data_IF_192637577771
#
_entry.id   IF_192637577771
#
_cell.length_a   1.000
_cell.length_b   1.000
_cell.length_c   1.000
_cell.angle_alpha   90.00
_cell.angle_beta   90.00
_cell.angle_gamma   90.00
#
_symmetry.space_group_name_H-M   'P 1'
#
loop_
_entity.id
_entity.type
_entity.pdbx_description
1 polymer ?
#
# COMPACT_ATOMS: atom_id res chain seq x y z
N UNK A 1 -85.56 15.76 7.69
CA UNK A 1 -84.39 16.67 8.08
C UNK A 1 -82.70 15.53 7.32
N UNK A 2 -82.05 15.73 6.58
CA UNK A 2 -80.80 15.01 6.21
C UNK A 2 -79.95 15.08 7.47
N UNK A 3 -79.13 14.07 7.28
CA UNK A 3 -77.59 13.91 7.53
C UNK A 3 -77.49 12.38 7.33
N UNK A 4 -76.23 11.87 6.14
CA UNK A 4 -74.79 11.52 6.40
C UNK A 4 -74.11 11.14 7.20
N UNK A 5 -73.54 9.89 7.45
CA UNK A 5 -72.44 9.99 6.11
C UNK A 5 -72.14 8.11 6.62
N UNK A 6 -71.34 7.73 4.96
CA UNK A 6 -70.25 6.45 5.23
C UNK A 6 -68.89 6.82 5.54
N UNK A 7 -68.71 5.97 6.10
CA UNK A 7 -66.76 5.89 7.03
C UNK A 7 -66.69 4.69 7.47
N UNK A 8 -65.71 4.04 7.23
CA UNK A 8 -64.68 4.15 6.34
C UNK A 8 -63.90 2.43 6.70
N UNK A 9 -63.47 2.22 5.10
CA UNK A 9 -62.36 0.97 5.34
C UNK A 9 -61.04 1.36 6.12
N UNK A 10 -60.21 0.61 6.28
CA UNK A 10 -58.93 0.56 5.89
C UNK A 10 -57.80 0.44 7.35
N UNK A 11 -57.80 -1.26 7.71
CA UNK A 11 -56.74 -2.30 8.39
C UNK A 11 -55.92 -3.00 7.53
N UNK A 12 -55.05 -2.87 6.91
CA UNK A 12 -53.19 -3.47 6.51
C UNK A 12 -52.49 -2.54 6.23
N UNK A 13 -52.11 -1.85 7.52
CA UNK A 13 -50.80 -1.53 7.18
C UNK A 13 -49.78 -2.68 7.65
N UNK A 14 -49.57 -3.33 6.73
CA UNK A 14 -48.32 -4.50 6.43
C UNK A 14 -46.92 -3.83 6.48
N UNK A 15 -46.23 -3.52 7.45
CA UNK A 15 -45.13 -3.23 8.04
C UNK A 15 -44.09 -3.94 7.11
N UNK A 16 -43.31 -3.89 6.07
CA UNK A 16 -42.39 -4.34 5.10
C UNK A 16 -41.32 -3.71 5.59
N UNK A 17 -41.06 -3.87 6.63
CA UNK A 17 -39.52 -3.87 7.02
C UNK A 17 -38.65 -4.22 6.53
N UNK A 18 -38.34 -3.90 5.20
CA UNK A 18 -36.99 -4.25 4.74
C UNK A 18 -35.45 -3.79 5.47
N UNK A 19 -34.99 -5.05 6.42
CA UNK A 19 -33.83 -4.86 6.85
C UNK A 19 -32.74 -4.46 5.22
N UNK A 20 -32.52 -2.79 5.22
CA UNK A 20 -31.31 -2.62 4.88
C UNK A 20 -30.33 -3.49 5.48
N UNK A 21 -29.77 -4.55 5.23
CA UNK A 21 -28.52 -4.70 5.51
C UNK A 21 -27.74 -3.55 5.14
N UNK A 22 -26.86 -2.12 5.55
CA UNK A 22 -26.70 -1.83 4.64
C UNK A 22 -24.90 -2.40 5.36
N UNK A 23 -24.61 -2.89 4.62
CA UNK A 23 -23.10 -3.62 3.51
C UNK A 23 -22.15 -2.59 4.29
N UNK A 24 -22.10 -2.29 5.28
CA UNK A 24 -21.09 -1.16 5.66
C UNK A 24 -19.74 -1.31 4.65
N UNK A 25 -18.93 -0.80 4.02
CA UNK A 25 -17.84 -0.78 3.27
C UNK A 25 -16.73 -1.02 4.59
N UNK A 26 -16.16 -2.46 4.65
CA UNK A 26 -15.16 -2.80 4.94
C UNK A 26 -13.97 -1.97 4.53
N UNK A 27 -13.95 -1.39 5.03
CA UNK A 27 -12.61 -0.27 5.52
C UNK A 27 -11.36 -0.76 4.80
N UNK A 28 -10.77 -0.16 3.39
CA UNK A 28 -9.95 -1.14 2.66
C UNK A 28 -8.42 -0.86 4.31
N UNK A 29 -7.98 -2.28 4.04
CA UNK A 29 -6.95 -1.89 5.22
C UNK A 29 -5.62 -1.25 4.40
N UNK A 30 -4.65 -0.42 4.87
CA UNK A 30 -3.50 0.01 4.43
C UNK A 30 -2.27 0.03 5.28
N UNK A 31 -1.49 -0.80 4.60
CA UNK A 31 -0.16 -0.47 5.15
C UNK A 31 1.09 -0.36 4.88
N UNK A 32 2.25 0.29 5.54
CA UNK A 32 3.26 0.96 5.07
C UNK A 32 4.56 0.24 5.17
N UNK A 33 5.42 0.74 4.20
CA UNK A 33 6.94 -0.05 3.82
C UNK A 33 7.49 0.96 3.57
N UNK A 34 8.58 1.41 5.06
CA UNK A 34 9.74 2.84 4.72
C UNK A 34 10.84 1.96 4.18
N UNK A 35 11.38 2.49 3.04
CA UNK A 35 12.27 1.54 2.26
C UNK A 35 13.56 2.58 3.15
N UNK A 36 14.18 2.18 3.97
CA UNK A 36 15.46 2.85 5.12
C UNK A 36 16.62 1.98 4.96
N UNK A 37 16.72 1.03 4.34
CA UNK A 37 18.39 0.28 4.92
C UNK A 37 19.02 -0.17 3.55
N UNK A 38 20.22 0.82 3.30
CA UNK A 38 20.68 1.19 1.89
C UNK A 38 21.35 -0.54 1.96
N UNK A 39 21.51 -0.81 1.13
CA UNK A 39 22.64 -1.93 0.48
C UNK A 39 22.74 -1.84 -1.01
N UNK A 40 23.65 -0.20 -1.45
CA UNK A 40 23.76 -0.12 -2.42
C UNK A 40 25.34 0.01 -2.24
N UNK A 41 26.22 -0.69 -3.47
CA UNK A 41 27.41 -0.29 -3.88
C UNK A 41 28.04 0.88 -3.54
N UNK A 42 28.67 1.64 -2.17
CA UNK A 42 29.46 2.81 -2.01
C UNK A 42 28.41 3.79 -1.76
N UNK A 43 26.66 3.00 -0.92
CA UNK A 43 25.63 3.57 -0.28
C UNK A 43 24.90 4.68 -1.16
N UNK A 44 23.88 4.42 -1.44
CA UNK A 44 22.56 5.05 -2.00
C UNK A 44 21.96 5.99 -0.81
N UNK A 45 22.36 6.32 0.44
CA UNK A 45 22.39 7.11 1.51
C UNK A 45 23.24 6.76 2.25
N UNK A 46 22.85 7.59 3.37
CA UNK A 46 23.01 7.20 4.97
C UNK A 46 21.99 6.32 5.68
N UNK A 47 22.46 6.05 7.16
CA UNK A 47 22.00 4.56 7.52
C UNK A 47 20.41 5.48 8.21
N UNK A 48 19.57 5.16 7.77
CA UNK A 48 18.08 5.54 8.43
C UNK A 48 17.44 6.90 7.39
N UNK A 49 18.89 6.54 5.97
CA UNK A 49 17.88 7.66 4.96
C UNK A 49 16.55 6.76 4.40
N UNK A 50 15.34 8.08 3.99
CA UNK A 50 14.26 7.63 3.71
C UNK A 50 14.42 7.34 1.91
N UNK A 51 14.08 6.24 1.42
CA UNK A 51 14.65 6.10 0.05
C UNK A 51 12.94 5.76 -0.55
N UNK A 52 12.01 5.87 -0.59
CA UNK A 52 10.97 5.75 -0.14
C UNK A 52 9.89 4.60 0.33
N UNK A 53 8.57 4.49 -0.23
CA UNK A 53 7.30 4.04 0.55
C UNK A 53 6.87 3.23 -0.67
N UNK A 54 6.72 1.77 0.01
CA UNK A 54 5.76 1.18 -0.33
C UNK A 54 4.37 1.67 0.47
N UNK A 55 3.07 1.43 -0.03
CA UNK A 55 1.71 1.58 0.17
C UNK A 55 1.25 0.16 -0.20
N UNK A 56 0.58 -0.82 0.13
CA UNK A 56 -0.76 -1.70 0.17
C UNK A 56 -1.80 -1.38 0.57
N UNK A 57 -2.79 -0.99 -0.13
CA UNK A 57 -4.17 -1.28 0.22
C UNK A 57 -4.69 -2.37 -0.05
N UNK A 58 -6.22 -2.34 0.44
CA UNK A 58 -6.69 -3.75 0.25
C UNK A 58 -7.79 -3.17 -1.15
N UNK A 59 -7.68 -3.80 -2.35
CA UNK A 59 -9.11 -3.69 -3.21
C UNK A 59 -10.55 -4.21 -2.53
N UNK A 60 -11.37 -3.21 -2.92
CA UNK A 60 -12.78 -3.48 -2.38
C UNK A 60 -13.08 -4.43 -2.85
N UNK A 61 -13.72 -5.94 -1.76
CA UNK A 61 -14.74 -7.15 -2.41
C UNK A 61 -12.96 -7.90 -2.24
N UNK A 62 -12.14 -7.89 -1.24
CA UNK A 62 -11.01 -9.20 -0.81
C UNK A 62 -10.35 -9.87 -1.44
N UNK A 63 -10.20 -9.58 -3.25
CA UNK A 63 -9.26 -10.51 -3.86
C UNK A 63 -8.02 -9.66 -4.39
N UNK A 64 -7.33 -8.78 -3.79
CA UNK A 64 -6.20 -7.96 -4.03
C UNK A 64 -5.95 -6.94 -3.70
N UNK A 65 -4.46 -6.20 -3.55
CA UNK A 65 -4.10 -5.31 -3.14
C UNK A 65 -3.43 -4.26 -4.14
N UNK A 66 -3.79 -3.42 -4.19
CA UNK A 66 -3.11 -1.96 -4.70
C UNK A 66 -2.02 -1.72 -4.00
N UNK A 67 -0.62 -1.87 -5.07
CA UNK A 67 0.82 -1.52 -4.80
C UNK A 67 0.72 -0.39 -5.21
N UNK A 68 1.37 0.50 -4.11
CA UNK A 68 2.35 1.44 -4.70
C UNK A 68 3.41 2.11 -4.17
N UNK A 69 4.29 2.27 -4.87
CA UNK A 69 5.96 2.77 -4.62
C UNK A 69 6.10 4.31 -4.99
N UNK A 70 6.38 5.00 -4.37
CA UNK A 70 6.45 6.67 -4.49
C UNK A 70 8.25 6.77 -3.53
N UNK A 71 9.34 7.12 -4.48
CA UNK A 71 10.24 7.21 -4.58
C UNK A 71 10.61 8.79 -3.53
N UNK A 72 11.95 8.38 -2.73
CA UNK A 72 12.07 9.72 -2.11
C UNK A 72 13.06 10.96 -2.81
N UNK A 73 13.65 11.87 -2.62
CA UNK A 73 14.54 12.61 -3.21
C UNK A 73 15.24 12.44 -4.34
N UNK A 74 14.30 12.25 -5.42
CA UNK A 74 14.62 12.26 -6.75
C UNK A 74 14.71 10.77 -7.25
N UNK A 75 14.96 9.80 -6.28
CA UNK A 75 15.23 8.50 -6.85
C UNK A 75 14.55 7.96 -8.44
N UNK A 76 15.43 7.31 -8.62
CA UNK A 76 14.49 6.46 -9.63
C UNK A 76 14.48 5.08 -9.57
N UNK A 77 13.42 4.36 -10.36
CA UNK A 77 13.60 2.94 -10.41
C UNK A 77 14.22 2.18 -12.06
N UNK A 78 15.35 1.36 -11.49
CA UNK A 78 16.09 0.91 -11.87
C UNK A 78 16.15 -0.30 -11.99
N UNK A 79 16.53 -1.03 -13.32
CA UNK A 79 16.61 -2.81 -13.29
C UNK A 79 18.25 -2.93 -13.61
N UNK A 80 19.22 -2.43 -12.33
CA UNK A 80 20.31 -2.84 -12.68
C UNK A 80 21.25 -4.43 -13.20
N UNK A 81 20.04 -5.45 -12.44
CA UNK A 81 20.55 -6.61 -12.55
C UNK A 81 20.55 -7.40 -11.10
N UNK A 82 19.47 -7.59 -10.64
CA UNK A 82 20.18 -8.91 -9.72
C UNK A 82 20.96 -9.43 -9.76
N UNK A 83 21.66 -10.36 -8.83
CA UNK A 83 22.83 -11.02 -9.65
C UNK A 83 22.47 -12.69 -10.15
N UNK A 84 23.62 -13.02 -10.51
CA UNK A 84 23.61 -14.28 -11.25
C UNK A 84 23.04 -15.15 -11.03
N UNK A 85 21.29 -15.68 -11.91
CA UNK A 85 20.57 -16.02 -11.63
C UNK A 85 19.28 -16.07 -11.23
N UNK A 86 19.00 -14.60 -10.51
CA UNK A 86 17.72 -14.05 -10.86
C UNK A 86 17.35 -13.67 -12.41
N UNK A 87 15.82 -13.43 -12.41
CA UNK A 87 15.36 -12.85 -13.51
C UNK A 87 16.50 -11.63 -13.56
N UNK A 88 16.49 -11.71 -15.20
CA UNK A 88 16.48 -10.35 -15.79
C UNK A 88 15.32 -9.14 -15.49
N UNK A 89 15.70 -8.22 -15.50
CA UNK A 89 14.39 -7.07 -15.48
C UNK A 89 13.74 -7.26 -14.24
N UNK A 90 13.77 -7.68 -13.09
CA UNK A 90 13.17 -6.93 -11.66
C UNK A 90 13.76 -6.23 -11.43
N UNK A 91 12.74 -5.28 -10.33
CA UNK A 91 13.26 -4.21 -10.08
C UNK A 91 12.73 -4.30 -8.58
N UNK A 92 11.72 -4.63 -8.43
CA UNK A 92 11.20 -4.94 -6.88
C UNK A 92 10.85 -6.74 -6.29
N UNK A 93 11.14 -6.98 -5.49
CA UNK A 93 10.62 -8.14 -4.90
C UNK A 93 10.04 -8.10 -3.69
N UNK A 94 9.66 -9.34 -2.83
CA UNK A 94 8.24 -9.47 -2.06
C UNK A 94 7.92 -10.97 -1.67
N UNK A 95 7.31 -11.43 -0.64
CA UNK A 95 7.01 -12.65 -0.24
C UNK A 95 5.34 -12.87 -0.04
N UNK A 96 4.90 -13.14 0.09
CA UNK A 96 3.27 -13.59 0.68
C UNK A 96 3.64 -15.17 1.99
N UNK A 97 3.08 -14.48 2.90
CA UNK A 97 2.38 -15.26 4.14
C UNK A 97 1.35 -16.38 3.86
N UNK A 98 0.75 -16.45 2.78
CA UNK A 98 0.54 -17.95 2.03
C UNK A 98 0.59 -17.52 0.97
N UNK A 99 1.24 -18.36 -0.10
CA UNK A 99 1.51 -18.99 -1.23
C UNK A 99 0.39 -18.72 -1.66
N UNK A 100 -0.58 -17.70 -2.72
CA UNK A 100 -1.87 -17.74 -2.82
C UNK A 100 -2.16 -18.24 -3.91
N UNK A 101 -3.22 -18.37 -4.78
CA UNK A 101 -3.79 -18.91 -5.69
C UNK A 101 -3.10 -18.30 -6.68
N UNK A 102 -2.37 -18.68 -7.93
CA UNK A 102 -1.45 -17.97 -8.88
C UNK A 102 -1.69 -16.40 -8.99
N UNK A 103 -0.97 -15.63 -8.93
CA UNK A 103 -1.55 -13.62 -9.14
C UNK A 103 -1.92 -13.64 -10.98
N UNK A 104 -2.34 -12.45 -10.16
CA UNK A 104 -2.79 -11.55 -11.55
C UNK A 104 -2.66 -10.59 -11.53
N UNK A 105 -1.96 -9.53 -12.44
CA UNK A 105 -1.63 -8.49 -12.49
C UNK A 105 -2.69 -7.85 -13.32
N UNK A 106 -3.15 -6.27 -13.00
CA UNK A 106 -3.83 -5.67 -13.53
C UNK A 106 -3.43 -4.70 -14.01
N UNK A 107 -3.07 -4.45 -15.17
CA UNK A 107 -2.27 -3.17 -15.76
C UNK A 107 -2.08 -1.87 -14.77
N UNK A 108 -0.27 -1.96 -14.87
CA UNK A 108 0.15 -1.02 -13.59
C UNK A 108 -0.55 0.59 -14.24
N UNK A 109 -0.78 1.93 -13.75
CA UNK A 109 -0.28 3.08 -14.53
C UNK A 109 0.45 3.73 -13.33
N UNK A 110 1.48 4.50 -14.49
CA UNK A 110 2.31 5.16 -13.89
C UNK A 110 1.33 6.86 -13.78
N UNK A 111 1.83 7.49 -12.83
CA UNK A 111 1.00 8.86 -12.36
C UNK A 111 2.45 10.09 -12.31
N UNK A 112 2.57 10.58 -13.80
CA UNK A 112 3.22 11.57 -13.66
C UNK A 112 4.44 11.46 -14.20
N UNK A 113 5.41 12.57 -15.19
CA UNK A 113 7.08 12.02 -15.08
C UNK A 113 7.41 11.21 -16.35
N UNK A 114 6.51 10.00 -16.23
CA UNK A 114 6.58 8.55 -17.00
C UNK A 114 6.30 8.79 -18.63
N UNK A 115 7.08 7.83 -19.94
CA UNK A 115 6.22 7.78 -20.69
C UNK A 115 5.35 6.75 -20.97
N UNK A 116 4.44 7.27 -21.65
CA UNK A 116 3.11 7.03 -21.20
C UNK A 116 2.98 5.00 -21.77
N UNK A 117 4.15 4.97 -22.13
CA UNK A 117 4.44 3.31 -22.14
C UNK A 117 5.21 2.35 -21.29
N UNK A 118 5.41 3.23 -20.11
CA UNK A 118 6.07 2.07 -19.12
C UNK A 118 5.00 1.69 -17.68
N UNK A 119 5.19 0.92 -17.87
CA UNK A 119 4.62 -0.44 -16.90
C UNK A 119 5.34 -1.03 -15.88
N UNK A 120 4.41 -0.99 -14.82
CA UNK A 120 5.31 -2.41 -13.82
C UNK A 120 4.25 -3.94 -14.08
N UNK A 121 5.01 -4.96 -14.41
CA UNK A 121 4.46 -6.48 -13.92
C UNK A 121 4.74 -7.13 -13.20
N UNK A 122 3.77 -7.95 -12.80
CA UNK A 122 4.39 -9.49 -12.36
C UNK A 122 5.41 -10.01 -13.38
N UNK A 123 6.42 -10.25 -12.49
CA UNK A 123 7.86 -11.32 -13.33
C UNK A 123 6.95 -12.83 -13.33
N UNK A 124 7.03 -12.96 -12.22
CA UNK A 124 6.19 -14.32 -12.03
C UNK A 124 4.97 -14.26 -11.24
N UNK A 125 4.01 -15.26 -11.38
CA UNK A 125 2.68 -15.76 -11.34
C UNK A 125 2.48 -16.48 -9.89
N UNK A 126 3.48 -17.18 -9.97
CA UNK A 126 3.88 -18.12 -9.16
C UNK A 126 4.89 -18.57 -7.96
N UNK A 127 5.28 -18.57 -6.69
CA UNK A 127 6.48 -18.44 -6.13
C UNK A 127 7.24 -18.99 -6.67
N UNK A 128 8.78 -18.70 -6.45
CA UNK A 128 9.66 -18.67 -7.27
C UNK A 128 11.17 -18.58 -5.80
N UNK A 129 11.96 -19.07 -6.45
CA UNK A 129 13.12 -19.00 -5.32
C UNK A 129 14.03 -17.87 -6.53
N UNK A 130 13.67 -16.64 -6.11
CA UNK A 130 14.12 -15.05 -6.66
C UNK A 130 15.69 -14.91 -5.73
N UNK A 131 17.09 -14.50 -6.82
CA UNK A 131 17.76 -14.84 -5.78
C UNK A 131 18.06 -13.09 -5.83
N UNK A 132 18.22 -12.66 -4.34
CA UNK A 132 18.45 -11.35 -4.20
C UNK A 132 19.81 -10.83 -3.70
N UNK A 133 20.77 -9.78 -3.73
CA UNK A 133 22.28 -10.22 -3.00
C UNK A 133 21.51 -9.18 -2.40
N UNK A 134 22.48 -9.92 -0.97
CA UNK A 134 22.56 -9.45 0.18
C UNK A 134 21.13 -9.98 1.11
N UNK A 135 20.14 -10.22 0.98
CA UNK A 135 18.60 -10.25 1.32
C UNK A 135 18.16 -11.59 1.29
N UNK A 136 18.97 -12.74 0.40
CA UNK A 136 18.77 -14.09 -0.14
C UNK A 136 17.21 -14.62 -0.54
N UNK A 137 16.57 -14.99 -0.58
CA UNK A 137 15.54 -15.21 -2.05
C UNK A 137 14.23 -14.66 -1.51
N UNK A 138 13.35 -13.90 -2.44
CA UNK A 138 12.43 -13.85 -2.76
C UNK A 138 11.41 -14.61 -3.69
N UNK A 139 9.73 -15.12 -3.22
CA UNK A 139 9.25 -15.75 -4.19
C UNK A 139 8.67 -14.94 -5.14
N UNK A 140 8.63 -13.57 -5.40
CA UNK A 140 7.55 -12.48 -6.28
C UNK A 140 8.09 -11.48 -6.63
N UNK A 141 8.42 -10.91 -7.71
CA UNK A 141 8.99 -9.54 -8.12
C UNK A 141 7.69 -8.88 -9.32
N UNK A 142 8.45 -7.55 -9.12
CA UNK A 142 8.04 -7.02 -10.34
C UNK A 142 8.86 -6.40 -11.01
N UNK A 143 8.57 -6.40 -12.80
CA UNK A 143 9.29 -6.05 -13.85
C UNK A 143 8.88 -4.92 -14.01
N UNK A 144 9.67 -3.72 -14.14
CA UNK A 144 9.83 -2.62 -14.78
C UNK A 144 10.20 -2.64 -16.38
N UNK A 145 9.59 -2.41 -17.43
CA UNK A 145 9.99 -3.23 -18.77
C UNK A 145 10.66 -1.79 -19.40
N UNK A 146 10.54 -0.97 -18.95
CA UNK A 146 11.48 0.13 -19.67
C UNK A 146 12.86 0.64 -18.79
N UNK A 147 12.85 0.34 -17.39
CA UNK A 147 13.69 0.72 -16.57
C UNK A 147 14.78 0.18 -17.35
N UNK A 148 15.85 0.81 -17.07
CA UNK A 148 17.21 0.71 -17.77
C UNK A 148 18.27 0.36 -17.05
N UNK A 149 19.31 -0.27 -17.05
CA UNK A 149 20.35 -0.15 -16.34
C UNK A 149 21.55 0.74 -15.95
N UNK A 150 21.40 1.04 -14.75
CA UNK A 150 22.69 1.84 -14.49
C UNK A 150 22.18 3.30 -14.24
N UNK A 151 22.51 4.06 -14.42
CA UNK A 151 22.42 5.50 -14.20
C UNK A 151 21.68 6.56 -14.95
N UNK A 152 21.37 6.02 -16.71
CA UNK A 152 20.97 6.38 -17.40
C UNK A 152 19.47 5.94 -17.59
N UNK A 153 19.38 4.32 -16.80
CA UNK A 153 17.94 4.28 -17.16
C UNK A 153 17.21 4.37 -16.67
N UNK A 154 16.68 5.18 -15.38
CA UNK A 154 15.96 5.29 -14.62
C UNK A 154 14.74 5.93 -14.75
N UNK A 155 13.57 5.33 -14.05
CA UNK A 155 12.25 6.16 -14.57
C UNK A 155 11.48 6.14 -13.07
N UNK A 156 10.99 7.87 -13.29
CA UNK A 156 10.67 8.15 -12.08
C UNK A 156 9.23 8.08 -11.87
N UNK A 157 8.78 7.94 -10.26
CA UNK A 157 7.68 7.23 -9.66
C UNK A 157 6.29 8.28 -9.87
N UNK A 158 5.37 8.49 -8.92
CA UNK A 158 4.60 7.27 -8.37
C UNK A 158 4.38 6.04 -9.84
N UNK A 159 4.56 4.60 -8.43
CA UNK A 159 4.36 3.66 -9.76
C UNK A 159 2.97 2.90 -9.05
N UNK A 160 2.24 2.22 -9.43
CA UNK A 160 0.84 1.60 -9.02
C UNK A 160 0.74 0.35 -9.52
N UNK A 161 0.57 -0.66 -8.95
CA UNK A 161 -0.41 -1.52 -9.83
C UNK A 161 -1.12 -2.72 -8.56
N UNK A 162 -2.01 -2.79 -9.59
CA UNK A 162 -3.36 -4.31 -8.69
C UNK A 162 -2.84 -5.40 -8.83
N UNK A 163 -2.24 -6.20 -7.79
CA UNK A 163 -1.91 -7.63 -7.66
C UNK A 163 -3.35 -8.39 -7.16
N UNK A 164 -3.49 -9.18 -7.80
CA UNK A 164 -5.03 -9.67 -7.54
C UNK A 164 -4.35 -11.41 -7.33
N UNK A 165 -4.97 -11.89 -6.29
CA UNK A 165 -5.52 -12.96 -6.20
C UNK A 165 -7.08 -13.50 -5.09
N UNK A 166 -7.47 -14.54 -5.17
CA UNK A 166 -8.54 -14.69 -4.70
C UNK A 166 -7.61 -14.95 -2.75
N UNK A 167 -9.10 -14.21 -2.08
CA UNK A 167 -8.48 -14.09 -0.65
C UNK A 167 -7.45 -13.33 -0.49
N UNK A 168 -6.13 -12.79 -1.32
CA UNK A 168 -5.22 -11.65 -1.00
C UNK A 168 -5.80 -10.52 -0.35
N UNK A 169 -4.61 -10.13 0.37
CA UNK A 169 -5.05 -8.88 1.72
C UNK A 169 -3.54 -8.33 2.16
N UNK A 170 -3.34 -7.17 2.29
CA UNK A 170 -2.58 -6.47 2.76
C UNK A 170 -1.90 -7.10 4.02
N UNK A 171 -2.35 -8.30 4.96
CA UNK A 171 -1.90 -8.95 5.75
C UNK A 171 -1.05 -9.95 5.03
N UNK A 172 -1.24 -10.46 3.55
CA UNK A 172 -0.53 -11.55 2.76
C UNK A 172 1.28 -11.15 2.86
N UNK A 173 1.36 -9.67 2.71
CA UNK A 173 2.77 -9.11 2.79
C UNK A 173 3.50 -9.00 3.80
N UNK A 174 2.99 -9.99 4.96
CA UNK A 174 4.30 -9.95 6.02
C UNK A 174 5.25 -11.18 6.27
N UNK A 175 5.57 -11.66 5.07
CA UNK A 175 6.92 -12.43 4.79
C UNK A 175 7.93 -11.63 4.61
N UNK A 176 9.29 -12.13 5.09
CA UNK A 176 10.50 -11.76 4.72
C UNK A 176 10.77 -12.99 3.81
N UNK A 177 12.10 -12.35 3.48
CA UNK A 177 12.90 -12.66 2.27
C UNK A 177 13.51 -13.86 3.16
N UNK A 178 14.33 -15.17 2.61
CA UNK A 178 14.74 -16.12 3.16
C UNK A 178 16.19 -16.04 2.75
N UNK A 179 17.28 -16.43 3.84
CA UNK A 179 18.58 -16.92 3.32
C UNK A 179 19.46 -16.21 2.98
N UNK A 180 19.36 -14.62 3.28
CA UNK A 180 20.38 -13.36 2.93
C UNK A 180 20.93 -12.86 4.47
N UNK A 181 22.15 -11.74 4.26
CA UNK A 181 22.42 -11.68 5.30
C UNK A 181 21.32 -10.37 6.26
N UNK A 182 20.69 -9.72 5.54
CA UNK A 182 19.25 -8.88 6.04
C UNK A 182 18.34 -10.02 5.79
N UNK A 183 16.88 -9.74 6.23
CA UNK A 183 15.68 -10.30 6.19
C UNK A 183 14.96 -8.94 5.61
N UNK A 184 14.33 -8.54 4.46
CA UNK A 184 13.50 -7.69 3.90
C UNK A 184 11.84 -8.30 4.11
N UNK A 185 10.68 -7.54 3.85
CA UNK A 185 9.91 -7.61 3.26
C UNK A 185 9.55 -7.15 1.99
N UNK A 186 10.47 -6.42 1.11
CA UNK A 186 10.29 -5.75 0.21
C UNK A 186 11.67 -5.08 -0.15
N UNK A 187 12.54 -5.44 -1.24
CA UNK A 187 13.21 -5.08 -2.08
C UNK A 187 12.94 -4.13 -3.06
N UNK A 188 14.01 -3.61 -3.33
CA UNK A 188 13.56 -2.19 -4.10
C UNK A 188 15.09 -1.64 -5.21
N UNK A 189 15.22 -1.85 -6.01
CA UNK A 189 16.68 -1.65 -6.73
C UNK A 189 16.22 0.02 -7.71
N UNK A 190 17.10 0.87 -6.89
CA UNK A 190 17.10 2.34 -7.42
C UNK A 190 18.40 2.83 -7.86
N UNK A 191 18.43 4.22 -8.41
CA UNK A 191 19.17 5.19 -8.84
C UNK A 191 18.96 6.05 -7.37
N UNK A 192 20.12 6.68 -6.62
CA UNK A 192 20.05 7.32 -5.71
C UNK A 192 19.92 8.82 -6.27
N UNK A 193 18.87 9.42 -6.11
CA UNK A 193 18.95 10.91 -6.23
C UNK A 193 19.59 11.85 -5.59
N UNK A 194 19.78 11.33 -4.38
CA UNK A 194 21.09 11.97 -3.55
C UNK A 194 22.76 11.34 -3.57
N UNK A 195 22.93 10.47 -3.85
CA UNK A 195 24.80 9.61 -4.38
C UNK A 195 24.49 9.40 -5.99
N UNK A 196 24.16 9.39 -6.60
CA UNK A 196 23.89 8.89 -8.04
C UNK A 196 24.27 7.60 -8.25
N UNK A 197 24.53 6.77 -7.32
CA UNK A 197 24.49 5.08 -7.29
C UNK A 197 23.66 4.07 -7.29
N UNK A 198 23.63 3.40 -7.60
CA UNK A 198 22.43 2.69 -8.31
C UNK A 198 22.63 1.20 -6.71
N UNK A 199 21.37 0.79 -6.39
CA UNK A 199 21.51 -0.62 -6.12
C UNK A 199 20.23 -0.74 -4.98
N UNK A 200 20.49 -1.57 -4.47
CA UNK A 200 19.20 -2.35 -3.65
C UNK A 200 18.91 -1.18 -2.00
N UNK A 201 17.60 -1.21 -1.94
CA UNK A 201 17.04 -0.47 -0.94
C UNK A 201 15.79 -1.48 -0.45
N UNK A 202 15.70 -1.52 1.05
CA UNK A 202 14.89 -2.68 1.82
C UNK A 202 13.99 -1.90 2.74
N UNK A 203 13.03 -2.68 3.05
CA UNK A 203 11.89 -2.60 3.79
C UNK A 203 12.10 -3.69 5.13
N UNK A 204 12.42 -3.31 6.31
CA UNK A 204 12.66 -4.51 7.23
C UNK A 204 11.55 -4.28 8.19
N UNK A 205 10.32 -3.82 8.00
CA UNK A 205 9.42 -4.10 8.49
C UNK A 205 8.28 -2.88 8.05
N UNK A 206 6.72 -3.25 8.80
CA UNK A 206 6.03 -2.27 8.19
C UNK A 206 6.02 -0.92 9.32
N UNK A 207 6.07 0.17 8.97
CA UNK A 207 5.38 1.09 9.54
C UNK A 207 4.51 1.49 10.47
N UNK A 208 4.48 2.08 11.47
CA UNK A 208 3.67 2.56 12.25
C UNK A 208 2.33 3.47 11.47
N UNK A 209 1.42 3.55 11.52
CA UNK A 209 0.02 3.55 10.39
C UNK A 209 0.22 5.00 10.25
N UNK A 210 0.68 6.03 9.99
CA UNK A 210 0.90 7.38 9.39
C UNK A 210 1.93 7.19 8.28
N UNK A 211 2.02 7.75 6.85
CA UNK A 211 2.71 7.21 5.66
C UNK A 211 3.64 8.15 6.13
N UNK A 212 5.10 7.43 6.06
CA UNK A 212 6.20 8.37 6.18
C UNK A 212 6.61 9.57 5.82
N UNK A 213 6.40 9.70 4.32
CA UNK A 213 6.35 10.81 4.02
C UNK A 213 5.14 11.86 4.44
N UNK A 214 3.86 11.64 5.21
CA UNK A 214 2.37 12.49 6.12
C UNK A 214 3.16 12.78 7.04
N UNK A 215 4.02 13.87 7.48
CA UNK A 215 4.20 14.06 8.37
C UNK A 215 2.81 14.66 9.56
N UNK A 216 2.14 14.57 9.16
CA UNK A 216 0.76 15.05 9.94
C UNK A 216 0.43 14.81 10.80
N UNK A 217 0.57 15.57 12.08
CA UNK A 217 -0.34 14.76 13.22
C UNK A 217 -1.77 13.77 12.91
N UNK A 218 -2.15 12.73 13.09
CA UNK A 218 -2.77 11.85 13.68
C UNK A 218 -4.58 12.70 12.93
N UNK A 219 -4.59 13.05 11.40
CA UNK A 219 -6.05 12.61 10.97
C UNK A 219 -6.98 13.16 11.82
N UNK A 220 -7.11 13.92 12.25
CA UNK A 220 -8.13 14.69 12.71
C UNK A 220 -8.85 14.48 13.85
N UNK A 221 -8.24 13.36 14.39
CA UNK A 221 -9.06 12.03 15.87
C UNK A 221 -8.27 13.46 17.45
N UNK A 222 -7.34 14.19 16.76
CA UNK A 222 -7.62 14.65 18.33
C UNK A 222 -8.52 16.30 18.28
N UNK A 223 -8.78 16.66 17.03
CA UNK A 223 -9.70 17.59 16.50
C UNK A 223 -11.44 16.52 17.03
N UNK A 224 -11.54 15.78 16.87
CA UNK A 224 -12.75 14.99 17.22
C UNK A 224 -12.72 14.85 18.99
N UNK A 225 -11.35 14.75 19.46
CA UNK A 225 -11.47 14.26 21.05
C UNK A 225 -11.51 15.86 21.83
N UNK A 226 -10.46 17.16 20.79
CA UNK A 226 -10.94 18.24 21.77
C UNK A 226 -12.45 18.81 21.11
N UNK A 227 -13.44 18.70 20.56
CA UNK A 227 -14.41 18.99 19.81
C UNK A 227 -15.20 18.17 21.10
N UNK A 228 -15.09 17.16 20.98
CA UNK A 228 -15.90 16.04 22.12
C UNK A 228 -15.76 16.46 23.98
N UNK A 229 -14.69 16.94 23.95
CA UNK A 229 -14.54 17.57 25.08
C UNK A 229 -14.74 19.07 25.49
N UNK A 230 -15.19 19.87 24.56
CA UNK A 230 -15.41 21.20 24.76
C UNK A 230 -17.06 20.73 25.02
N UNK A 231 -18.15 20.16 24.13
CA UNK A 231 -19.10 19.88 24.00
C UNK A 231 -19.17 19.34 26.10
N UNK A 232 -18.49 18.09 26.69
CA UNK A 232 -18.81 17.66 27.59
C UNK A 232 -18.84 19.06 28.53
N UNK A 233 -17.79 19.65 28.66
CA UNK A 233 -17.65 21.33 29.35
C UNK A 233 -18.52 21.68 29.27
N UNK A 234 -19.05 22.38 28.08
CA UNK A 234 -20.58 22.89 27.74
C UNK A 234 -21.46 22.55 28.90
N UNK A 235 -21.91 21.19 28.35
CA UNK A 235 -22.95 20.62 28.78
C UNK A 235 -22.85 20.87 30.68
N UNK A 236 -21.49 20.29 30.93
CA UNK A 236 -21.74 20.65 32.75
C UNK A 236 -21.49 21.93 33.47
N UNK A 237 -21.25 22.78 32.47
CA UNK A 237 -21.39 23.94 33.09
C UNK A 237 -22.71 24.56 33.05
N UNK A 238 -23.96 23.86 32.16
CA UNK A 238 -24.91 23.94 31.81
C UNK A 238 -26.00 23.36 33.15
N UNK A 239 -25.12 22.59 34.18
CA UNK A 239 -26.00 21.60 34.98
C UNK A 239 -25.67 22.61 36.27
N UNK A 240 -24.77 22.82 36.42
CA UNK A 240 -24.08 23.49 37.64
C UNK A 240 -24.18 24.83 38.01
N UNK A 241 -24.34 25.90 36.85
CA UNK A 241 -24.60 26.68 37.18
C UNK A 241 -25.97 27.59 37.33
N UNK A 242 -26.44 26.54 37.98
CA UNK A 242 -28.05 26.90 38.62
C UNK A 242 -27.53 27.08 39.82
N UNK A 243 -27.09 27.65 40.56
CA UNK A 243 -26.88 28.15 42.14
C UNK A 243 -27.24 29.56 42.25
#
# INVERSE_FOLDING_TARGET
MTLFKKSTLLAALTAAGLFAIAERPVAANTVYYALTSDHCTNGCGGNGHLFGVITLTDIAGGNGVRFTLELADGSLLVDTGFPPGAPPDASIAFNLDLNPAPLVDQNATLTEGAPASTSLSLFNTSAASLGFNGFGTFEYALTCKQCGTGGGGGVAGPFTIDILAAGLTTDDFAQKSVGGDVQAYFAVDILSGVTGYTGLVDASGPSTPDNPFDSVPDGGTTVALLGSALLGIGMMRRRFGKG
#
